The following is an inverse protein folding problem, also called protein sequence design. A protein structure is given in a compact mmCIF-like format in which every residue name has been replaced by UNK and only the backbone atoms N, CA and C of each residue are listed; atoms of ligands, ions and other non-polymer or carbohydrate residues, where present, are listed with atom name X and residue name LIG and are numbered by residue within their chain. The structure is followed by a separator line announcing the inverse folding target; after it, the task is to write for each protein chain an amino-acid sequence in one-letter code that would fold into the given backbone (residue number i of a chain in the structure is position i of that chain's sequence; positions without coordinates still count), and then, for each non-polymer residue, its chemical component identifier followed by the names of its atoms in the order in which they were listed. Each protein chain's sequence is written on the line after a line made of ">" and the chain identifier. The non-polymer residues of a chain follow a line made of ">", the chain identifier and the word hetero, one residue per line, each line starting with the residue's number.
data_IF_464104686211
#
_entry.id   IF_464104686211
#
_cell.length_a   1.000
_cell.length_b   1.000
_cell.length_c   1.000
_cell.angle_alpha   90.00
_cell.angle_beta   90.00
_cell.angle_gamma   90.00
#
_symmetry.space_group_name_H-M   'P 1'
#
loop_
_entity.id
_entity.type
_entity.pdbx_description
1 polymer ?
#
# COMPACT_ATOMS: atom_id res chain seq x y z
N UNK A 1 1.62 -12.38 24.79
CA UNK A 1 1.12 -13.07 23.34
C UNK A 1 0.35 -11.54 22.26
N UNK A 2 0.88 -11.41 20.91
CA UNK A 2 0.76 -10.98 20.33
C UNK A 2 -1.11 -10.61 19.86
N UNK A 3 -1.53 -9.63 19.79
CA UNK A 3 -3.05 -9.46 19.44
C UNK A 3 -3.43 -9.98 17.87
N UNK A 4 -2.17 -10.08 17.21
CA UNK A 4 -2.23 -10.38 15.75
C UNK A 4 -2.28 -12.23 15.99
N UNK A 5 -1.43 -12.86 16.95
CA UNK A 5 -1.50 -14.25 17.16
C UNK A 5 -2.59 -14.75 17.62
N UNK A 6 -3.09 -14.13 18.73
CA UNK A 6 -4.62 -14.35 19.65
C UNK A 6 -5.65 -14.34 18.57
N UNK A 7 -6.01 -13.00 17.81
CA UNK A 7 -6.82 -12.84 16.33
C UNK A 7 -6.95 -14.30 15.73
N UNK A 8 -5.32 -14.50 14.74
CA UNK A 8 -5.43 -15.56 14.00
C UNK A 8 -5.69 -17.13 14.93
N UNK A 9 -5.30 -17.41 16.22
CA UNK A 9 -5.40 -18.01 17.12
C UNK A 9 -6.96 -18.58 16.89
N UNK A 10 -7.95 -17.69 17.18
CA UNK A 10 -9.08 -17.72 17.62
C UNK A 10 -9.77 -18.06 16.16
N UNK A 11 -9.66 -17.02 15.07
CA UNK A 11 -10.02 -17.46 14.13
C UNK A 11 -10.00 -18.78 13.41
N UNK A 12 -9.00 -19.58 13.71
CA UNK A 12 -8.59 -20.59 13.10
C UNK A 12 -9.33 -21.72 14.16
N UNK A 13 -9.16 -21.64 15.43
CA UNK A 13 -10.03 -22.46 16.13
C UNK A 13 -11.55 -22.16 15.70
N UNK A 14 -12.38 -21.17 15.64
CA UNK A 14 -13.59 -21.07 15.39
C UNK A 14 -13.74 -21.33 14.19
N UNK A 15 -13.06 -21.50 12.63
CA UNK A 15 -13.17 -21.76 11.36
C UNK A 15 -13.14 -23.63 11.55
N UNK A 16 -12.00 -24.36 12.46
CA UNK A 16 -11.92 -25.95 12.85
C UNK A 16 -13.19 -26.42 12.95
N UNK A 17 -13.36 -25.66 14.06
CA UNK A 17 -15.22 -26.45 15.40
C UNK A 17 -16.59 -26.02 14.06
N UNK A 18 -16.08 -24.97 13.50
CA UNK A 18 -17.44 -25.10 12.14
C UNK A 18 -17.19 -26.57 10.87
N UNK A 19 -15.96 -26.31 10.92
CA UNK A 19 -16.08 -27.24 10.48
C UNK A 19 -16.27 -28.94 10.78
N UNK A 20 -15.54 -29.19 11.63
CA UNK A 20 -15.69 -30.47 13.01
C UNK A 20 -17.60 -30.69 13.11
N UNK A 21 -17.84 -30.09 12.90
CA UNK A 21 -19.43 -29.84 13.66
C UNK A 21 -20.43 -29.30 12.37
N UNK A 22 -20.10 -29.69 11.64
CA UNK A 22 -20.51 -30.02 10.02
C UNK A 22 -21.50 -28.87 9.86
N UNK A 23 -21.07 -26.99 10.47
CA UNK A 23 -22.01 -26.20 10.78
C UNK A 23 -21.83 -25.48 9.25
N UNK A 24 -20.73 -26.30 8.28
CA UNK A 24 -20.32 -25.42 6.97
C UNK A 24 -21.31 -23.91 6.97
N UNK A 25 -22.76 -24.11 6.46
CA UNK A 25 -23.59 -22.86 6.25
C UNK A 25 -23.51 -22.00 6.97
N UNK A 26 -22.30 -22.09 8.27
CA UNK A 26 -22.17 -20.63 9.03
C UNK A 26 -20.86 -20.03 8.96
N UNK A 27 -20.20 -21.07 8.24
CA UNK A 27 -18.44 -20.50 7.70
C UNK A 27 -18.22 -18.91 7.39
N UNK A 28 -18.92 -18.41 6.61
CA UNK A 28 -19.64 -17.01 6.23
C UNK A 28 -19.20 -15.84 7.22
N UNK A 29 -20.67 -16.11 8.22
CA UNK A 29 -20.46 -15.46 9.59
C UNK A 29 -19.52 -15.05 10.08
N UNK A 30 -18.46 -16.28 10.29
CA UNK A 30 -17.26 -16.00 11.22
C UNK A 30 -16.36 -14.89 10.52
N UNK A 31 -16.09 -15.30 9.09
CA UNK A 31 -15.14 -14.27 7.71
C UNK A 31 -16.11 -12.79 7.92
N UNK A 32 -17.07 -12.77 7.77
CA UNK A 32 -17.77 -10.78 8.38
C UNK A 32 -17.75 -10.89 9.31
N UNK A 33 -17.48 -11.72 10.84
CA UNK A 33 -17.46 -10.54 12.17
C UNK A 33 -16.36 -10.85 12.28
N UNK A 34 -14.94 -11.26 12.01
CA UNK A 34 -13.75 -11.07 11.78
C UNK A 34 -13.12 -10.14 11.22
N UNK A 35 -14.10 -9.58 10.00
CA UNK A 35 -13.49 -8.29 8.90
C UNK A 35 -12.79 -7.45 9.60
N UNK A 36 -13.42 -6.55 11.11
CA UNK A 36 -13.68 -5.94 11.90
C UNK A 36 -12.33 -5.91 12.79
N UNK A 37 -11.92 -6.94 12.99
CA UNK A 37 -11.03 -7.43 14.11
C UNK A 37 -9.71 -7.64 12.76
N UNK A 38 -9.59 -7.94 12.07
CA UNK A 38 -8.38 -7.86 10.90
C UNK A 38 -7.98 -6.61 10.19
N UNK A 39 -8.80 -5.26 10.54
CA UNK A 39 -8.82 -3.75 10.32
C UNK A 39 -7.17 -3.55 10.70
N UNK A 40 -6.82 -4.31 12.19
CA UNK A 40 -5.39 -3.73 12.68
C UNK A 40 -4.25 -4.45 11.42
N UNK A 41 -3.98 -5.53 10.61
CA UNK A 41 -3.60 -5.79 9.86
C UNK A 41 -3.34 -4.47 8.70
N UNK A 42 -3.93 -3.36 8.78
CA UNK A 42 -3.32 -2.81 7.65
C UNK A 42 -2.37 -1.76 8.29
N UNK A 43 -2.36 -1.85 9.76
CA UNK A 43 -1.29 -1.13 10.23
C UNK A 43 -0.05 -1.80 9.93
N UNK A 44 -0.32 -3.22 10.44
CA UNK A 44 0.91 -3.74 10.88
C UNK A 44 1.90 -3.91 9.12
N UNK A 45 0.57 -3.82 7.83
CA UNK A 45 1.31 -4.11 6.93
C UNK A 45 2.26 -2.98 6.53
N UNK A 46 1.67 -1.83 6.68
CA UNK A 46 1.80 0.07 6.44
C UNK A 46 3.04 -0.05 6.78
N UNK A 47 3.78 -0.36 8.32
CA UNK A 47 4.78 -0.45 9.13
C UNK A 47 6.00 -1.98 8.60
N UNK A 48 5.45 -2.80 8.61
CA UNK A 48 6.69 -4.44 8.49
C UNK A 48 7.66 -3.86 7.62
N UNK A 49 7.46 -3.19 6.52
CA UNK A 49 8.68 -2.96 5.55
C UNK A 49 9.75 -2.15 6.36
N UNK A 50 9.48 -0.95 7.37
CA UNK A 50 10.15 -0.31 7.93
C UNK A 50 10.32 -0.85 9.19
N UNK A 51 10.01 -1.87 9.77
CA UNK A 51 10.52 -2.36 10.88
C UNK A 51 11.67 -3.37 10.69
N UNK A 52 11.37 -3.91 9.35
CA UNK A 52 12.51 -5.20 8.60
C UNK A 52 13.70 -3.85 8.32
N UNK A 53 13.54 -3.37 7.62
CA UNK A 53 14.73 -2.47 7.57
C UNK A 53 15.55 -2.01 8.75
N UNK A 54 14.88 -1.61 9.82
CA UNK A 54 15.49 -1.13 10.90
C UNK A 54 16.14 -2.34 11.49
N UNK A 55 15.65 -3.38 11.29
CA UNK A 55 15.99 -4.79 12.16
C UNK A 55 17.34 -5.26 11.17
N UNK A 56 17.36 -5.29 10.07
CA UNK A 56 18.55 -5.12 8.93
C UNK A 56 19.71 -4.51 9.47
N UNK A 57 19.02 -3.26 9.90
CA UNK A 57 20.32 -1.82 10.05
C UNK A 57 20.76 -2.52 11.21
N UNK A 58 20.14 -2.97 12.53
CA UNK A 58 20.40 -3.36 13.31
C UNK A 58 21.38 -4.76 13.29
N UNK A 59 20.91 -5.14 12.94
CA UNK A 59 21.78 -6.69 12.80
C UNK A 59 22.83 -6.20 11.72
N UNK A 60 23.48 -5.08 10.76
CA UNK A 60 24.46 -5.14 10.30
C UNK A 60 25.64 -4.19 11.55
N UNK A 61 25.09 -3.38 12.03
CA UNK A 61 25.27 -2.18 12.87
C UNK A 61 25.70 -2.87 14.14
N UNK A 62 24.93 -3.95 14.85
CA UNK A 62 25.07 -4.72 16.16
C UNK A 62 25.58 -6.06 16.23
N UNK A 63 27.06 -6.64 16.15
CA UNK A 63 27.42 -7.82 15.84
C UNK A 63 26.56 -9.18 17.50
N UNK A 64 26.38 -8.25 18.70
CA UNK A 64 25.86 -9.01 19.27
C UNK A 64 24.19 -9.63 19.03
N UNK A 65 23.66 -8.43 18.54
CA UNK A 65 22.06 -8.50 18.54
C UNK A 65 22.08 -10.04 17.08
N UNK A 66 22.85 -9.61 15.89
CA UNK A 66 22.68 -10.56 15.41
C UNK A 66 23.17 -11.73 15.56
N UNK A 67 23.91 -12.17 16.28
CA UNK A 67 24.38 -13.76 17.12
C UNK A 67 23.27 -14.06 17.76
N UNK A 68 22.28 -12.94 18.50
CA UNK A 68 21.74 -13.53 19.79
C UNK A 68 19.87 -13.84 19.08
N UNK A 69 19.64 -13.00 17.77
CA UNK A 69 18.75 -13.47 16.30
C UNK A 69 18.70 -14.72 15.30
N UNK A 70 20.22 -15.65 15.56
CA UNK A 70 20.47 -16.59 14.99
C UNK A 70 20.28 -17.26 16.25
N UNK A 71 20.86 -17.29 17.02
CA UNK A 71 20.26 -18.10 18.28
C UNK A 71 19.24 -18.38 18.31
N UNK A 72 18.45 -17.57 18.89
CA UNK A 72 17.18 -17.35 18.47
C UNK A 72 16.12 -18.05 17.60
N UNK A 73 16.62 -17.98 16.18
CA UNK A 73 15.93 -18.73 15.10
C UNK A 73 16.35 -20.07 15.20
N UNK A 74 17.34 -20.71 15.63
CA UNK A 74 18.24 -21.92 15.87
C UNK A 74 17.04 -22.73 17.14
N UNK A 75 16.60 -22.12 18.07
CA UNK A 75 16.15 -22.41 19.12
C UNK A 75 14.46 -22.69 19.04
N UNK A 76 14.01 -21.63 17.95
CA UNK A 76 12.66 -21.69 17.70
C UNK A 76 12.52 -22.34 16.56
N UNK A 77 12.86 -22.66 15.75
CA UNK A 77 12.92 -23.41 14.22
C UNK A 77 13.99 -24.11 13.67
N UNK A 78 14.89 -24.34 14.25
CA UNK A 78 15.75 -25.29 13.83
C UNK A 78 17.02 -24.27 13.03
N UNK A 79 16.51 -22.91 12.51
CA UNK A 79 17.51 -22.36 11.72
C UNK A 79 16.63 -21.82 10.55
N UNK A 80 15.57 -22.55 10.29
CA UNK A 80 14.42 -22.83 8.75
C UNK A 80 14.54 -21.22 8.50
N UNK A 81 13.79 -20.37 9.87
CA UNK A 81 12.97 -19.20 9.26
C UNK A 81 13.50 -18.36 10.29
N UNK A 82 14.22 -16.97 9.54
CA UNK A 82 14.87 -15.57 10.29
C UNK A 82 13.56 -14.80 11.06
N UNK A 83 14.08 -13.61 11.87
CA UNK A 83 12.77 -13.17 12.33
C UNK A 83 11.98 -12.64 11.17
N UNK A 84 13.31 -11.81 10.16
CA UNK A 84 12.46 -11.10 8.84
C UNK A 84 11.14 -12.10 7.93
N UNK A 85 11.93 -13.29 8.08
CA UNK A 85 11.00 -14.58 7.47
C UNK A 85 9.45 -14.77 8.28
N UNK A 86 9.72 -14.14 9.28
CA UNK A 86 8.25 -14.68 10.43
C UNK A 86 7.37 -13.25 10.29
N UNK A 87 8.10 -12.02 10.44
CA UNK A 87 7.27 -10.89 10.46
C UNK A 87 6.46 -10.78 9.55
N UNK A 88 6.96 -11.12 7.66
CA UNK A 88 6.25 -11.59 6.78
C UNK A 88 4.81 -12.21 6.73
N UNK A 89 4.98 -13.27 7.44
CA UNK A 89 3.90 -14.18 7.84
C UNK A 89 2.32 -13.61 8.17
N UNK A 90 2.45 -12.58 8.78
CA UNK A 90 0.92 -12.16 9.15
C UNK A 90 0.53 -11.12 7.98
N UNK A 91 1.07 -10.69 6.66
CA UNK A 91 1.16 -9.95 6.11
C UNK A 91 0.54 -10.86 4.62
N UNK A 92 1.30 -12.09 4.60
CA UNK A 92 0.87 -13.01 3.52
C UNK A 92 -0.30 -13.83 3.86
N UNK A 93 -0.87 -14.19 5.11
CA UNK A 93 -2.20 -14.80 5.66
C UNK A 93 -3.15 -13.86 5.17
N UNK A 94 -3.09 -12.95 5.65
CA UNK A 94 -4.77 -11.82 5.55
C UNK A 94 -4.86 -11.97 3.91
N UNK A 95 -4.23 -11.91 3.37
CA UNK A 95 -4.46 -11.23 1.95
C UNK A 95 -4.79 -13.38 1.32
N UNK A 96 -4.64 -14.29 1.91
CA UNK A 96 -5.15 -15.56 1.36
C UNK A 96 -6.70 -16.06 1.98
N UNK A 97 -7.11 -15.47 3.00
CA UNK A 97 -8.62 -15.83 3.35
C UNK A 97 -9.23 -15.71 1.75
N UNK A 98 -9.30 -15.25 1.13
CA UNK A 98 -10.20 -14.71 -0.08
C UNK A 98 -9.74 -15.51 -0.84
N UNK A 99 -9.15 -16.50 -0.83
CA UNK A 99 -8.41 -17.51 -1.75
C UNK A 99 -8.99 -18.71 -1.00
N UNK A 100 -8.78 -19.12 0.08
CA UNK A 100 -9.29 -20.17 1.24
C UNK A 100 -11.18 -19.95 0.79
N UNK A 101 -11.58 -18.98 0.50
CA UNK A 101 -12.89 -18.81 0.07
C UNK A 101 -13.00 -19.48 -0.76
N UNK A 102 -12.18 -19.11 -1.86
CA UNK A 102 -12.54 -19.65 -3.05
C UNK A 102 -11.85 -21.22 -3.69
N UNK A 103 -11.13 -21.91 -2.33
CA UNK A 103 -10.46 -23.68 -3.17
C UNK A 103 -11.17 -24.25 -1.81
N UNK A 104 -11.55 -25.27 -1.91
CA UNK A 104 -12.08 -26.12 -1.01
C UNK A 104 -10.87 -27.45 -1.19
N UNK A 105 -9.60 -26.94 -0.96
CA UNK A 105 -8.31 -27.71 -0.64
C UNK A 105 -7.42 -26.92 0.10
N UNK A 106 -7.75 -27.61 1.75
CA UNK A 106 -7.45 -27.19 2.82
C UNK A 106 -6.02 -28.20 2.55
N UNK A 107 -6.24 -29.64 2.01
CA UNK A 107 -4.09 -30.21 2.19
C UNK A 107 -3.40 -29.43 1.60
N UNK A 108 -3.23 -28.11 0.76
CA UNK A 108 -1.91 -28.25 0.18
C UNK A 108 -1.27 -26.42 0.75
N UNK A 109 -2.13 -26.24 1.41
CA UNK A 109 -1.99 -24.44 2.38
C UNK A 109 -0.76 -25.39 3.59
N UNK A 110 -0.47 -26.81 3.63
CA UNK A 110 0.49 -26.84 4.85
C UNK A 110 1.84 -26.95 4.10
N UNK A 111 2.03 -27.04 2.64
CA UNK A 111 3.26 -27.20 2.53
C UNK A 111 4.40 -25.66 2.33
N UNK A 112 5.75 -25.89 3.13
CA UNK A 112 6.46 -25.25 3.08
C UNK A 112 6.88 -24.58 1.77
N UNK A 113 6.40 -25.13 0.72
CA UNK A 113 6.88 -24.87 -0.79
C UNK A 113 6.19 -23.50 -1.49
N UNK A 114 5.07 -23.21 -0.56
CA UNK A 114 4.31 -21.75 -1.10
C UNK A 114 5.30 -20.47 -1.29
N UNK A 115 6.43 -20.07 -0.54
CA UNK A 115 6.87 -18.83 -0.35
C UNK A 115 7.84 -18.64 -1.86
N UNK A 116 7.30 -19.41 -3.08
CA UNK A 116 7.64 -19.22 -4.52
C UNK A 116 6.87 -18.60 -5.17
N UNK A 117 5.44 -18.46 -5.22
CA UNK A 117 4.68 -17.67 -6.16
C UNK A 117 4.66 -15.85 -5.43
N UNK A 118 6.13 -15.49 -6.03
CA UNK A 118 5.18 -14.41 -6.17
C UNK A 118 4.15 -13.72 -6.87
N UNK A 119 4.09 -12.59 -6.37
CA UNK A 119 2.72 -12.02 -6.91
C UNK A 119 3.49 -11.54 -8.47
N UNK A 120 2.39 -12.34 -9.30
CA UNK A 120 2.18 -11.62 -10.95
C UNK A 120 0.60 -11.25 -10.52
N UNK A 121 0.41 -9.73 -10.88
CA UNK A 121 -0.52 -9.21 -11.07
C UNK A 121 -1.15 -9.53 -12.92
N UNK A 122 -2.17 -10.38 -12.88
CA UNK A 122 -2.95 -10.48 -13.86
C UNK A 122 -2.69 -12.32 -14.08
N UNK A 123 -3.87 -13.05 -13.76
CA UNK A 123 -4.45 -13.48 -14.52
C UNK A 123 -5.21 -14.52 -13.41
N UNK A 124 -6.22 -15.21 -14.56
CA UNK A 124 -7.66 -15.55 -13.60
C UNK A 124 -7.52 -16.69 -12.82
N UNK A 125 -7.79 -16.83 -11.71
CA UNK A 125 -8.21 -17.62 -10.68
C UNK A 125 -9.50 -17.60 -9.86
N UNK A 126 -10.33 -17.04 -10.50
CA UNK A 126 -11.37 -15.80 -9.55
C UNK A 126 -12.90 -16.81 -9.05
N UNK A 127 -12.71 -18.06 -9.78
CA UNK A 127 -14.32 -18.08 -9.21
C UNK A 127 -14.53 -20.08 -8.93
N UNK A 128 -13.74 -20.47 -7.87
CA UNK A 128 -14.06 -22.07 -7.82
C UNK A 128 -15.28 -22.82 -6.79
N UNK A 129 -14.86 -22.03 -5.76
CA UNK A 129 -16.19 -22.22 -4.30
C UNK A 129 -17.73 -21.84 -4.84
N UNK A 130 -18.44 -21.32 -5.82
CA UNK A 130 -19.63 -20.54 -6.06
C UNK A 130 -19.94 -21.75 -6.92
N UNK A 131 -18.96 -22.75 -7.54
CA UNK A 131 -19.20 -23.13 -8.87
C UNK A 131 -19.84 -24.80 -8.23
N UNK A 132 -19.57 -24.97 -6.88
CA UNK A 132 -19.59 -26.55 -6.32
C UNK A 132 -20.70 -26.33 -5.48
N UNK A 133 -21.30 -25.69 -4.94
CA UNK A 133 -22.16 -25.43 -3.72
C UNK A 133 -23.64 -25.02 -4.83
N UNK A 134 -24.55 -26.36 -4.39
CA UNK A 134 -26.05 -26.58 -5.19
C UNK A 134 -26.92 -26.11 -5.12
N UNK A 135 -26.81 -25.38 -3.66
CA UNK A 135 -27.56 -24.51 -2.80
C UNK A 135 -27.49 -23.29 -2.91
N UNK A 136 -28.60 -22.15 -3.78
CA UNK A 136 -28.19 -20.73 -4.06
C UNK A 136 -28.15 -19.52 -2.61
N UNK A 137 -28.35 -20.30 -1.33
CA UNK A 137 -28.93 -19.39 -0.39
C UNK A 137 -27.60 -19.33 0.39
N UNK A 138 -26.94 -20.86 0.08
CA UNK A 138 -25.34 -20.81 0.63
C UNK A 138 -24.51 -20.22 -0.43
N UNK A 139 -24.72 -19.93 -1.43
CA UNK A 139 -23.64 -19.60 -2.51
C UNK A 139 -24.05 -18.12 -2.26
N UNK A 140 -24.85 -17.40 -2.12
CA UNK A 140 -25.36 -15.98 -1.97
C UNK A 140 -24.51 -15.73 -0.63
N UNK A 141 -24.60 -16.53 0.45
CA UNK A 141 -23.70 -16.62 1.81
C UNK A 141 -22.58 -16.37 1.65
N UNK A 142 -22.06 -17.43 1.20
CA UNK A 142 -20.37 -17.10 0.63
C UNK A 142 -19.99 -16.31 -0.11
N UNK A 143 -20.57 -15.42 -1.16
CA UNK A 143 -20.53 -14.35 -1.87
C UNK A 143 -20.12 -13.44 -1.41
N UNK A 144 -21.26 -12.90 0.08
CA UNK A 144 -21.23 -11.99 0.98
C UNK A 144 -20.09 -12.09 2.06
N UNK A 145 -19.41 -13.17 2.56
CA UNK A 145 -17.97 -13.07 3.13
C UNK A 145 -16.96 -13.40 1.80
N UNK A 146 -16.86 -13.05 0.86
CA UNK A 146 -16.05 -13.48 -0.23
C UNK A 146 -15.85 -11.91 -0.34
N UNK A 147 -17.18 -10.93 -0.53
CA UNK A 147 -16.72 -9.51 -0.71
C UNK A 147 -16.29 -8.70 0.09
N UNK A 148 -16.84 -9.52 1.64
CA UNK A 148 -16.05 -9.38 2.78
C UNK A 148 -14.73 -9.03 2.90
N UNK A 149 -14.02 -10.19 2.39
CA UNK A 149 -12.42 -10.40 2.62
C UNK A 149 -11.92 -9.73 0.96
N UNK A 150 -12.52 -9.41 0.14
CA UNK A 150 -12.00 -8.36 -1.01
C UNK A 150 -11.71 -7.09 -0.40
N UNK A 151 -12.50 -6.69 0.35
CA UNK A 151 -12.62 -5.20 0.95
C UNK A 151 -11.94 -5.15 1.98
N UNK A 152 -11.29 -5.82 2.71
CA UNK A 152 -10.34 -5.85 3.86
C UNK A 152 -8.69 -5.96 3.08
N UNK A 153 -8.48 -6.89 2.05
CA UNK A 153 -7.45 -6.80 0.88
C UNK A 153 -7.17 -5.39 0.62
N UNK A 154 -8.54 -4.99 -0.31
CA UNK A 154 -8.34 -3.56 -0.72
C UNK A 154 -8.00 -2.69 0.63
N UNK A 155 -8.83 -2.23 1.42
CA UNK A 155 -8.51 -1.48 2.70
C UNK A 155 -6.83 -1.99 3.29
N UNK A 156 -5.97 -2.81 2.95
CA UNK A 156 -4.80 -3.06 3.91
C UNK A 156 -3.66 -2.28 2.25
N UNK A 157 -4.40 -2.83 0.94
CA UNK A 157 -3.51 -1.86 0.01
C UNK A 157 -3.24 -0.31 -0.23
N UNK A 158 -4.52 0.29 0.47
CA UNK A 158 -5.23 1.44 0.39
C UNK A 158 -4.52 2.00 1.38
N UNK A 159 -4.16 1.60 2.84
CA UNK A 159 -3.63 2.12 3.78
C UNK A 159 -1.85 1.75 3.77
N UNK A 160 -1.48 0.78 2.64
CA UNK A 160 0.07 1.17 2.36
C UNK A 160 0.39 1.88 1.87
N UNK A 161 -0.27 2.33 0.56
CA UNK A 161 -0.08 3.37 -0.76
C UNK A 161 -0.57 4.53 0.28
N UNK A 162 -1.29 4.66 1.08
CA UNK A 162 -1.62 6.11 1.92
C UNK A 162 -0.20 6.04 2.85
N UNK A 163 0.40 5.45 3.31
CA UNK A 163 1.27 5.77 4.13
C UNK A 163 2.78 6.00 2.93
N UNK A 164 2.96 5.72 2.33
CA UNK A 164 3.97 5.49 1.06
C UNK A 164 3.76 7.07 0.57
N UNK A 165 2.60 7.50 0.05
CA UNK A 165 1.90 8.53 -0.02
C UNK A 165 2.41 9.84 0.83
N UNK A 166 2.41 9.27 2.30
CA UNK A 166 2.47 10.28 3.49
C UNK A 166 3.92 10.58 3.41
N UNK A 167 5.00 9.27 3.43
CA UNK A 167 6.49 9.69 3.48
C UNK A 167 6.84 10.25 2.20
N UNK A 168 6.34 10.03 0.69
CA UNK A 168 6.72 11.31 -0.47
C UNK A 168 6.53 12.65 -0.11
N UNK A 169 5.04 12.80 0.65
CA UNK A 169 4.75 14.17 1.35
C UNK A 169 6.16 14.69 2.33
N UNK A 170 6.02 14.09 3.18
CA UNK A 170 7.00 14.86 4.03
C UNK A 170 8.66 14.72 3.73
N UNK A 171 8.51 13.84 2.70
CA UNK A 171 10.37 14.32 2.06
C UNK A 171 10.10 15.37 1.40
N UNK A 172 8.87 15.71 0.37
CA UNK A 172 8.86 17.41 -0.02
C UNK A 172 8.59 18.39 0.80
N UNK A 173 8.36 18.14 2.22
CA UNK A 173 8.42 19.28 3.27
C UNK A 173 9.56 19.35 3.96
N UNK A 174 10.71 18.51 3.83
CA UNK A 174 12.00 18.62 3.89
C UNK A 174 12.39 19.40 3.08
N UNK A 175 12.30 19.22 1.47
CA UNK A 175 13.22 19.87 0.41
C UNK A 175 12.91 20.92 0.25
N UNK A 176 11.50 21.53 0.43
CA UNK A 176 10.92 22.70 0.33
C UNK A 176 11.02 23.77 1.36
N UNK A 177 12.12 24.94 1.04
CA UNK A 177 12.24 26.43 2.04
C UNK A 177 11.15 27.19 2.24
N UNK A 178 10.65 27.76 3.18
CA UNK A 178 9.75 29.09 3.25
C UNK A 178 8.35 28.18 3.26
N UNK A 179 8.28 27.05 3.20
CA UNK A 179 6.67 26.38 3.70
C UNK A 179 5.86 27.26 4.75
N UNK A 180 4.57 27.70 4.58
CA UNK A 180 4.01 28.33 5.89
C UNK A 180 3.13 27.26 5.93
N UNK A 181 3.03 26.36 5.66
CA UNK A 181 1.57 25.34 5.91
C UNK A 181 2.18 23.82 5.43
N UNK A 182 1.75 22.95 6.34
CA UNK A 182 1.73 21.43 5.92
C UNK A 182 0.86 21.25 4.23
N UNK A 183 2.03 20.57 3.92
CA UNK A 183 1.59 20.07 2.44
C UNK A 183 0.22 18.94 2.23
N UNK A 184 0.52 18.63 3.52
CA UNK A 184 -1.12 17.90 3.74
C UNK A 184 -2.23 18.21 3.23
N UNK A 185 -2.24 19.29 3.60
CA UNK A 185 -3.77 20.02 3.39
C UNK A 185 -3.91 20.05 1.93
N UNK A 186 -3.09 20.27 0.93
CA UNK A 186 -2.97 20.16 -0.18
C UNK A 186 -4.09 18.98 -0.91
N UNK A 187 -3.98 17.56 -0.13
CA UNK A 187 -4.27 16.55 -0.51
C UNK A 187 -3.11 15.20 -1.00
N UNK A 188 -3.29 14.29 -2.26
CA UNK A 188 -1.89 13.56 -2.26
C UNK A 188 -1.31 14.88 -3.73
N UNK A 189 0.08 14.11 -3.66
CA UNK A 189 0.15 14.29 -5.04
C UNK A 189 0.11 13.96 -6.23
N UNK A 190 0.06 14.58 -7.07
CA UNK A 190 0.08 14.02 -8.94
C UNK A 190 0.87 14.10 -9.84
N UNK A 191 2.34 14.68 -9.47
CA UNK A 191 3.68 15.21 -9.78
C UNK A 191 4.30 15.86 -9.58
N UNK A 192 5.54 16.14 -10.00
CA UNK A 192 6.50 17.48 -9.77
C UNK A 192 6.93 17.45 -11.34
N UNK A 193 8.06 18.47 -11.52
CA UNK A 193 8.74 18.37 -12.66
C UNK A 193 9.17 20.17 -12.81
N UNK A 194 9.75 20.41 -13.99
CA UNK A 194 10.40 21.63 -13.89
C UNK A 194 9.28 22.67 -15.32
N UNK A 195 9.01 23.18 -15.45
CA UNK A 195 8.43 23.91 -16.10
C UNK A 195 8.55 25.48 -16.59
N UNK A 196 8.28 25.89 -17.51
CA UNK A 196 8.90 27.80 -17.80
C UNK A 196 6.91 28.43 -17.89
N UNK A 197 7.35 29.06 -16.90
CA UNK A 197 5.94 29.92 -16.28
C UNK A 197 6.33 31.71 -17.26
N UNK A 198 5.28 31.93 -17.73
CA UNK A 198 5.14 33.81 -17.64
C UNK A 198 3.63 33.86 -16.85
N UNK A 199 3.80 35.10 -15.93
CA UNK A 199 2.83 35.05 -15.38
C UNK A 199 2.13 36.75 -16.00
N UNK A 200 0.58 37.17 -16.48
CA UNK A 200 0.77 38.40 -16.79
C UNK A 200 1.29 40.02 -16.52
N UNK A 201 1.97 39.98 -15.36
CA UNK A 201 2.80 40.92 -14.76
C UNK A 201 4.40 40.33 -14.93
N UNK A 202 4.74 39.88 -15.86
CA UNK A 202 6.04 39.64 -15.79
C UNK A 202 6.04 38.55 -17.45
N UNK A 203 6.60 39.70 -18.76
CA UNK A 203 6.73 39.67 -20.00
C UNK A 203 8.06 38.63 -19.99
N UNK A 204 8.79 38.04 -18.96
CA UNK A 204 10.13 37.07 -18.82
C UNK A 204 9.29 35.52 -18.93
N UNK A 205 9.56 34.80 -19.45
CA UNK A 205 9.76 33.21 -19.48
C UNK A 205 10.91 33.00 -18.05
N UNK A 206 9.88 32.02 -16.72
CA UNK A 206 10.20 31.78 -15.93
C UNK A 206 10.34 30.76 -15.41
N UNK A 207 11.54 29.87 -15.16
CA UNK A 207 12.20 28.54 -14.98
C UNK A 207 12.20 28.04 -13.46
N UNK A 208 11.31 27.34 -13.03
CA UNK A 208 10.37 27.10 -12.34
C UNK A 208 10.04 25.57 -11.95
N UNK A 209 10.15 25.36 -10.63
CA UNK A 209 10.05 23.84 -10.28
C UNK A 209 8.74 23.61 -9.72
N UNK A 210 7.34 22.85 -10.52
CA UNK A 210 6.27 22.38 -9.70
C UNK A 210 6.13 21.76 -8.97
N UNK A 211 5.35 21.51 -7.75
CA UNK A 211 4.62 20.55 -7.10
C UNK A 211 3.06 20.32 -7.21
N UNK A 212 2.19 19.44 -8.05
CA UNK A 212 1.04 19.27 -8.46
C UNK A 212 0.44 18.32 -7.20
N UNK A 213 -0.23 18.83 -6.60
CA UNK A 213 -1.30 18.45 -5.33
C UNK A 213 -2.86 18.05 -5.62
N UNK A 214 -3.28 17.68 -5.27
CA UNK A 214 -5.42 17.74 -6.00
C UNK A 214 -6.01 18.74 -5.56
N UNK A 215 -5.55 19.67 -4.23
CA UNK A 215 -5.94 21.02 -4.31
C UNK A 215 -5.01 22.29 -4.87
N UNK A 216 -3.78 22.29 -4.98
CA UNK A 216 -2.68 22.86 -5.06
C UNK A 216 -1.75 23.20 -5.87
N UNK A 217 -0.81 24.01 -6.35
CA UNK A 217 -0.01 23.59 -7.40
C UNK A 217 1.31 24.43 -6.41
N UNK A 218 2.26 23.94 -5.80
CA UNK A 218 3.24 24.73 -5.18
C UNK A 218 4.50 25.23 -6.30
N UNK A 219 4.55 26.38 -6.55
CA UNK A 219 5.36 27.00 -7.42
C UNK A 219 7.07 27.13 -6.93
N UNK A 220 7.92 26.61 -7.30
CA UNK A 220 9.21 26.88 -6.67
C UNK A 220 10.53 26.99 -7.13
N UNK A 221 11.36 28.08 -6.75
CA UNK A 221 12.71 27.97 -7.56
C UNK A 221 13.93 27.26 -7.06
N UNK A 222 14.09 26.30 -7.83
CA UNK A 222 15.14 25.34 -7.26
C UNK A 222 16.71 26.14 -6.94
N UNK A 223 17.05 25.79 -6.03
CA UNK A 223 18.28 26.33 -5.09
C UNK A 223 19.21 24.31 -4.80
N UNK A 224 20.10 24.34 -5.73
CA UNK A 224 21.05 23.08 -5.78
C UNK A 224 19.61 21.83 -5.57
N UNK A 225 20.00 21.27 -4.24
CA UNK A 225 18.98 20.12 -4.01
C UNK A 225 17.78 20.65 -3.29
N UNK A 226 17.65 21.73 -3.21
CA UNK A 226 16.63 22.23 -2.19
C UNK A 226 15.64 23.26 -3.33
N UNK A 227 14.17 23.47 -2.61
CA UNK A 227 13.56 24.36 -3.18
C UNK A 227 12.95 25.40 -2.37
N UNK A 228 13.18 26.33 -3.16
CA UNK A 228 12.96 27.74 -2.09
C UNK A 228 10.86 27.86 -2.82
N UNK A 229 10.49 27.94 -1.88
CA UNK A 229 8.91 27.98 -2.22
C UNK A 229 8.56 29.48 -2.83
N UNK A 230 8.04 30.14 -4.07
CA UNK A 230 7.48 31.37 -4.52
C UNK A 230 6.37 31.56 -4.43
N UNK A 231 5.54 30.53 -4.96
CA UNK A 231 3.73 30.55 -4.64
C UNK A 231 3.44 29.85 -4.68
N UNK A 232 2.06 29.45 -4.37
CA UNK A 232 0.64 28.65 -3.75
C UNK A 232 -0.68 28.97 -4.88
N UNK A 233 -1.10 28.22 -5.77
CA UNK A 233 -1.74 28.19 -6.53
C UNK A 233 -2.94 27.20 -5.90
N UNK A 234 -3.75 27.63 -5.83
CA UNK A 234 -5.32 27.14 -5.29
C UNK A 234 -5.79 26.80 -6.11
N UNK A 235 -5.97 25.16 -6.69
CA UNK A 235 -6.67 24.89 -7.57
C UNK A 235 -8.19 25.37 -8.08
N UNK A 236 -8.96 25.54 -6.70
CA UNK A 236 -10.57 25.55 -6.50
C UNK A 236 -10.45 27.33 -7.21
N UNK A 237 -9.54 27.56 -7.38
CA UNK A 237 -10.46 29.50 -7.86
C UNK A 237 -9.70 29.22 -8.83
N UNK A 238 -9.42 28.30 -9.68
CA UNK A 238 -8.85 28.71 -11.42
C UNK A 238 -9.81 27.16 -11.88
N UNK A 239 -9.48 27.58 -13.28
CA UNK A 239 -10.06 26.54 -14.31
C UNK A 239 -8.98 26.00 -15.43
N UNK A 240 -8.84 25.25 -15.61
CA UNK A 240 -7.73 24.84 -17.00
C UNK A 240 -8.51 25.11 -18.13
N UNK A 241 -7.73 25.82 -19.11
CA UNK A 241 -7.72 25.94 -20.19
C UNK A 241 -7.02 26.09 -21.27
N UNK A 242 -7.11 25.37 -22.32
CA UNK A 242 -6.17 24.61 -23.46
C UNK A 242 -5.98 25.79 -24.43
N UNK A 243 -5.02 26.79 -24.37
CA UNK A 243 -4.70 27.96 -25.49
C UNK A 243 -3.56 27.43 -26.33
N UNK A 244 -4.04 26.40 -27.56
CA UNK A 244 -3.16 25.94 -28.42
C UNK A 244 -2.69 27.19 -29.30
N UNK A 245 -1.39 28.19 -28.69
CA UNK A 245 -0.80 29.14 -29.23
C UNK A 245 0.88 28.20 -29.60
N UNK A 246 0.25 28.07 -31.16
CA UNK A 246 1.93 26.87 -31.69
C UNK A 246 2.86 28.56 -31.73
N UNK A 247 3.80 27.34 -31.23
CA UNK A 247 5.44 28.05 -31.17
C UNK A 247 5.35 28.69 -32.50
N UNK A 248 5.38 29.02 -33.48
CA UNK A 248 5.30 29.44 -34.69
C UNK A 248 6.43 31.18 -34.90
N UNK A 249 7.44 31.18 -34.04
CA UNK A 249 8.26 32.59 -34.27
C UNK A 249 10.08 32.66 -33.72
N UNK A 250 10.59 31.73 -35.35
CA UNK A 250 11.88 32.05 -35.11
C UNK A 250 12.78 31.66 -36.04
N UNK A 251 12.22 31.47 -37.39
CA UNK A 251 13.34 31.63 -38.64
C UNK A 251 13.52 32.78 -39.10
N UNK A 252 14.21 33.65 -38.89
CA UNK A 252 14.63 34.87 -39.52
C UNK A 252 14.94 34.03 -41.16
N UNK A 253 14.19 35.16 -42.32
CA UNK A 253 14.54 34.84 -43.35
C UNK A 253 15.42 35.76 -43.75
N UNK A 254 16.58 35.00 -43.96
CA UNK A 254 17.90 35.87 -44.39
C UNK A 254 17.81 35.98 -45.31
N UNK A 255 17.56 36.62 -46.64
CA UNK A 255 17.41 37.39 -47.88
C UNK A 255 18.63 37.26 -48.52
N UNK A 256 18.11 36.97 -49.87
CA UNK A 256 19.58 36.54 -51.07
C UNK A 256 18.48 37.16 -52.22
#
# INVERSE_FOLDING_TARGET
>A
MNFIEITRFILTQDIHDSIVNKNDQKLYQIFINYKERLVIYGQYCSQVETAISCLDNISKTKEDVKLKLEECSKRANHGKFTLRDLLVVPMQRVLKYHLLLQVRRLPILLSPCWTSLTMAPGQGGHQELVKHTSDPTEKTNLKLALDAMKDLAQYVNEVKRDNETLREIKQFQISIENLNQSLLLYGRPQGDGEIRITTLDKRTRQDRHIFLFDLAVIVCKRRGDNYEMKDIIDLQKYKITNNPTTDKENKKVSDL
#
